data_IF_190832932821
#
_entry.id   IF_190832932821
#
_cell.length_a   1.000
_cell.length_b   1.000
_cell.length_c   1.000
_cell.angle_alpha   90.00
_cell.angle_beta   90.00
_cell.angle_gamma   90.00
#
_symmetry.space_group_name_H-M   'P 1'
#
loop_
_entity.id
_entity.type
_entity.pdbx_description
1 polymer ?
#
# COMPACT_ATOMS: atom_id res chain seq x y z
N UNK A 1 -12.27 21.07 -8.36
CA UNK A 1 -10.86 20.31 -7.92
C UNK A 1 -9.95 20.59 -8.53
N UNK A 2 -9.12 21.15 -7.47
CA UNK A 2 -7.49 21.82 -8.26
C UNK A 2 -7.34 20.58 -8.83
N UNK A 3 -7.04 21.04 -10.31
CA UNK A 3 -6.59 19.64 -10.70
C UNK A 3 -4.94 19.90 -11.64
N UNK A 4 -4.65 20.28 -10.39
CA UNK A 4 -2.99 20.87 -10.81
C UNK A 4 -1.99 19.43 -10.89
N UNK A 5 -1.46 19.35 -11.69
CA UNK A 5 -0.42 18.07 -11.72
C UNK A 5 0.90 18.58 -10.45
N UNK A 6 0.65 17.11 -10.15
CA UNK A 6 1.43 16.82 -8.98
C UNK A 6 3.16 16.79 -8.93
N UNK A 7 3.89 17.60 -8.65
CA UNK A 7 5.10 17.23 -8.48
C UNK A 7 6.03 16.35 -8.04
N UNK A 8 6.77 15.29 -8.27
CA UNK A 8 7.29 14.52 -7.51
C UNK A 8 8.99 14.13 -7.57
N UNK A 9 9.83 13.79 -6.84
CA UNK A 9 10.78 14.03 -7.30
C UNK A 9 11.49 11.92 -6.57
N UNK A 10 11.78 11.55 -7.43
CA UNK A 10 12.28 9.74 -7.31
C UNK A 10 13.41 9.69 -6.47
N UNK A 11 13.85 8.95 -5.97
CA UNK A 11 15.35 8.46 -5.26
C UNK A 11 15.65 7.22 -5.12
N UNK A 12 16.35 6.88 -5.81
CA UNK A 12 16.72 5.57 -5.50
C UNK A 12 18.39 5.15 -5.68
N UNK A 13 18.56 4.03 -5.11
CA UNK A 13 19.79 3.24 -5.68
C UNK A 13 19.90 2.22 -6.98
N UNK A 14 18.60 1.83 -7.48
CA UNK A 14 18.34 1.17 -8.49
C UNK A 14 17.71 2.44 -9.84
N UNK A 15 17.76 1.45 -10.77
CA UNK A 15 17.75 2.56 -12.11
C UNK A 15 15.63 2.43 -11.56
N UNK A 16 15.03 3.69 -11.38
CA UNK A 16 14.09 3.81 -11.21
C UNK A 16 12.76 4.13 -12.23
N UNK A 17 13.73 4.63 -13.79
CA UNK A 17 12.91 4.88 -14.95
C UNK A 17 11.91 4.02 -15.74
N UNK A 18 11.69 2.56 -15.31
CA UNK A 18 10.10 2.06 -15.63
C UNK A 18 9.34 2.62 -14.87
N UNK A 19 9.19 2.85 -13.15
CA UNK A 19 8.29 3.74 -12.46
C UNK A 19 8.31 5.25 -13.00
N UNK A 20 9.04 5.82 -13.10
CA UNK A 20 9.38 7.16 -14.11
C UNK A 20 7.88 6.84 -15.36
N UNK A 21 8.23 6.08 -16.12
CA UNK A 21 7.49 5.93 -17.35
C UNK A 21 6.13 5.66 -16.92
N UNK A 22 5.72 4.66 -15.14
CA UNK A 22 4.40 4.86 -15.05
C UNK A 22 3.82 5.49 -14.30
N UNK A 23 4.15 5.94 -13.58
CA UNK A 23 3.75 7.37 -13.15
C UNK A 23 3.53 8.34 -13.90
N UNK A 24 4.26 8.93 -15.03
CA UNK A 24 4.31 10.09 -15.99
C UNK A 24 3.06 9.70 -16.74
N UNK A 25 2.62 8.91 -17.05
CA UNK A 25 1.81 7.89 -18.40
C UNK A 25 0.22 7.61 -17.89
N UNK A 26 0.35 7.50 -15.99
CA UNK A 26 -1.17 7.51 -15.52
C UNK A 26 -2.11 8.30 -15.90
N UNK A 27 -3.67 7.85 -16.61
CA UNK A 27 -4.50 8.69 -16.73
C UNK A 27 -5.35 8.83 -15.63
N UNK A 28 -4.89 8.37 -14.66
CA UNK A 28 -6.00 8.53 -13.53
C UNK A 28 -4.96 9.86 -13.05
N UNK A 29 -6.22 10.70 -12.09
CA UNK A 29 -6.08 11.83 -11.46
C UNK A 29 -4.98 11.19 -10.46
N UNK A 30 -4.08 12.00 -9.18
CA UNK A 30 -3.68 13.04 -9.74
C UNK A 30 -2.39 12.96 -10.48
N UNK A 31 -2.51 13.68 -11.82
CA UNK A 31 -1.21 13.81 -13.04
C UNK A 31 -0.09 14.11 -12.10
N UNK A 32 0.67 13.16 -12.72
CA UNK A 32 1.99 13.51 -11.40
C UNK A 32 3.39 13.46 -12.92
N UNK A 33 4.29 14.54 -12.45
CA UNK A 33 4.87 15.10 -13.18
C UNK A 33 6.59 14.76 -12.20
N UNK A 34 6.75 13.10 -12.37
CA UNK A 34 8.33 12.96 -11.67
C UNK A 34 9.07 13.41 -12.25
N UNK A 35 10.29 13.82 -11.37
CA UNK A 35 12.17 13.95 -11.55
C UNK A 35 12.31 12.89 -11.09
N UNK A 36 14.06 12.05 -11.75
CA UNK A 36 14.45 11.18 -11.19
C UNK A 36 15.69 11.75 -10.95
N UNK A 37 15.99 11.86 -9.57
CA UNK A 37 16.76 11.97 -8.78
C UNK A 37 18.60 11.16 -9.42
N UNK A 38 19.72 12.07 -9.02
CA UNK A 38 20.84 11.15 -9.55
C UNK A 38 21.01 9.39 -9.22
N UNK A 39 21.35 8.38 -10.30
CA UNK A 39 21.43 7.27 -9.69
C UNK A 39 22.43 6.86 -8.78
N UNK A 40 21.92 6.57 -7.63
CA UNK A 40 23.30 5.65 -7.16
C UNK A 40 23.55 6.83 -5.77
N UNK A 41 22.95 7.74 -5.67
CA UNK A 41 23.51 9.15 -5.00
C UNK A 41 22.56 9.29 -3.72
N UNK A 42 21.89 8.53 -3.11
CA UNK A 42 20.32 8.11 -2.24
C UNK A 42 21.06 9.31 -0.84
N UNK A 43 21.74 8.87 -0.23
CA UNK A 43 22.41 9.51 0.36
C UNK A 43 22.63 10.94 0.69
N UNK A 44 23.56 11.06 -0.51
CA UNK A 44 24.15 12.48 -0.82
C UNK A 44 22.97 13.49 -1.40
N UNK A 45 22.15 12.84 -1.81
CA UNK A 45 20.62 13.28 -2.49
C UNK A 45 19.67 14.02 -0.75
N UNK A 46 20.13 13.25 -0.08
CA UNK A 46 19.04 13.40 1.17
C UNK A 46 20.16 14.42 2.03
N UNK A 47 21.47 14.54 2.01
CA UNK A 47 21.94 15.59 2.76
C UNK A 47 22.41 16.68 2.40
N UNK A 48 22.76 16.86 0.38
CA UNK A 48 22.87 18.02 0.05
C UNK A 48 21.70 18.71 0.14
N UNK A 49 20.91 19.47 0.78
CA UNK A 49 19.81 20.87 0.70
C UNK A 49 20.49 21.38 -0.33
N UNK A 50 21.07 21.85 -0.75
CA UNK A 50 21.47 22.40 -1.93
C UNK A 50 21.24 22.58 -3.36
N UNK A 51 21.41 20.61 -3.30
CA UNK A 51 21.51 20.24 -4.45
C UNK A 51 20.34 20.95 -5.12
N UNK A 52 19.89 21.26 -6.85
CA UNK A 52 19.20 21.90 -7.71
C UNK A 52 18.29 20.97 -7.77
N UNK A 53 17.64 19.63 -7.40
CA UNK A 53 16.72 18.81 -6.89
C UNK A 53 15.62 19.52 -5.84
N UNK A 54 16.74 20.23 -4.94
CA UNK A 54 15.71 20.71 -3.56
C UNK A 54 15.84 22.04 -4.21
N UNK A 55 15.95 22.93 -5.11
CA UNK A 55 15.73 24.11 -5.36
C UNK A 55 14.12 24.30 -5.43
N UNK A 56 13.87 23.72 -5.19
CA UNK A 56 11.93 24.07 -5.70
C UNK A 56 11.32 23.26 -4.88
N UNK A 57 10.26 23.58 -4.59
CA UNK A 57 9.27 22.73 -3.24
C UNK A 57 8.34 21.58 -4.07
N UNK A 58 8.49 20.37 -3.67
CA UNK A 58 7.72 19.54 -4.38
C UNK A 58 6.73 18.88 -3.82
N UNK A 59 5.51 18.40 -4.09
CA UNK A 59 4.28 17.69 -3.18
C UNK A 59 4.59 16.14 -3.23
N UNK A 60 5.58 15.68 -3.15
CA UNK A 60 6.21 14.68 -2.65
C UNK A 60 7.34 14.05 -3.30
N UNK A 61 8.42 13.39 -2.68
CA UNK A 61 9.75 12.77 -2.53
C UNK A 61 8.66 11.36 -2.47
N UNK A 62 9.60 9.86 -3.35
CA UNK A 62 9.63 8.49 -3.23
C UNK A 62 10.72 8.44 -3.28
N UNK A 63 11.30 7.65 -1.89
CA UNK A 63 13.02 7.35 -1.61
C UNK A 63 12.97 5.87 -1.42
N UNK A 64 12.84 5.20 -2.70
CA UNK A 64 13.01 4.06 -3.17
C UNK A 64 14.53 2.97 -3.18
N UNK A 65 14.60 2.49 -2.15
CA UNK A 65 16.31 1.91 -1.78
C UNK A 65 15.88 0.30 -1.80
N UNK A 66 16.86 -0.26 -1.76
CA UNK A 66 17.59 -1.83 -1.33
C UNK A 66 18.22 -1.25 0.10
N UNK A 67 17.91 -2.36 0.79
CA UNK A 67 18.69 -2.33 1.98
C UNK A 67 20.30 -2.48 2.07
N UNK A 68 20.65 -3.39 1.04
CA UNK A 68 22.28 -3.36 1.36
C UNK A 68 23.03 -2.30 0.16
N UNK A 69 22.25 -1.40 0.18
CA UNK A 69 22.76 -0.12 -0.84
C UNK A 69 23.13 1.09 0.39
N UNK A 70 22.14 1.19 0.85
CA UNK A 70 21.65 2.13 2.23
C UNK A 70 22.64 1.55 3.38
N UNK A 71 22.84 0.65 4.06
CA UNK A 71 23.06 0.26 5.20
C UNK A 71 24.18 -0.84 4.83
N UNK A 72 25.33 -1.05 5.17
CA UNK A 72 26.65 -1.49 5.31
C UNK A 72 26.30 -2.84 6.18
N UNK A 73 26.13 -2.70 7.35
CA UNK A 73 25.92 -3.49 7.81
C UNK A 73 24.97 -4.61 7.54
N UNK A 74 24.12 -4.58 6.43
CA UNK A 74 23.29 -4.88 5.80
C UNK A 74 23.44 -5.84 4.57
N UNK A 75 24.48 -5.07 3.60
CA UNK A 75 25.71 -5.42 2.65
C UNK A 75 26.54 -7.00 3.23
N UNK A 76 27.17 -6.31 4.31
CA UNK A 76 28.04 -7.44 4.83
C UNK A 76 27.24 -8.48 5.57
N UNK A 77 26.21 -8.30 6.14
CA UNK A 77 25.28 -9.52 6.83
C UNK A 77 25.02 -10.57 5.34
N UNK A 78 24.83 -10.45 3.88
CA UNK A 78 24.77 -10.51 2.77
C UNK A 78 25.85 -11.11 2.55
N UNK A 79 26.97 -10.68 2.71
CA UNK A 79 28.52 -11.49 2.54
C UNK A 79 28.39 -12.20 3.87
N UNK A 80 27.39 -12.87 4.74
CA UNK A 80 27.77 -14.24 5.51
C UNK A 80 28.77 -13.27 6.76
N UNK A 81 28.83 -11.99 6.45
CA UNK A 81 29.37 -11.50 7.89
C UNK A 81 28.68 -11.62 9.25
N UNK A 82 29.05 -11.68 10.72
CA UNK A 82 28.28 -11.63 11.90
C UNK A 82 28.14 -9.71 11.88
N UNK A 83 26.73 -9.79 12.47
CA UNK A 83 27.05 -8.03 12.44
C UNK A 83 25.96 -7.71 13.85
N UNK A 84 26.03 -7.15 14.53
CA UNK A 84 25.34 -6.70 15.55
C UNK A 84 24.00 -5.84 15.14
N UNK A 85 22.92 -6.59 16.34
CA UNK A 85 21.81 -5.91 15.09
C UNK A 85 21.88 -4.19 15.76
N UNK A 86 22.74 -3.81 16.65
CA UNK A 86 22.33 -2.54 17.27
C UNK A 86 23.27 -1.41 16.15
N UNK A 87 24.10 -1.98 15.47
CA UNK A 87 24.92 -1.38 14.40
C UNK A 87 24.13 -1.30 13.22
N UNK A 88 22.76 -1.78 12.79
CA UNK A 88 21.87 -1.81 12.11
C UNK A 88 20.72 -0.74 12.39
N UNK A 89 20.50 -1.06 13.15
CA UNK A 89 19.47 -0.31 13.69
C UNK A 89 20.41 1.35 14.09
N UNK A 90 21.25 1.34 14.62
CA UNK A 90 22.17 3.04 14.10
C UNK A 90 22.18 3.50 12.57
N UNK A 91 23.02 2.28 11.81
CA UNK A 91 22.68 3.15 10.42
C UNK A 91 21.12 3.23 9.88
N UNK A 92 19.90 2.65 10.18
CA UNK A 92 18.61 3.28 9.94
C UNK A 92 18.44 4.38 11.07
N UNK A 93 18.23 4.83 11.83
CA UNK A 93 18.33 5.79 12.35
C UNK A 93 19.18 6.78 11.41
N UNK A 94 20.31 7.11 11.31
CA UNK A 94 21.03 7.78 10.07
C UNK A 94 20.51 8.10 8.90
N UNK A 95 19.86 7.12 8.33
CA UNK A 95 19.21 6.91 6.99
C UNK A 95 17.51 7.49 7.57
N UNK A 96 17.18 7.62 8.62
CA UNK A 96 15.54 8.32 9.06
C UNK A 96 15.93 9.97 9.16
N UNK A 97 17.23 10.46 9.56
CA UNK A 97 17.78 11.77 9.60
C UNK A 97 18.23 12.19 8.36
N UNK A 98 18.91 11.67 7.41
CA UNK A 98 18.81 11.94 6.23
C UNK A 98 17.44 12.56 5.53
N UNK A 99 16.46 11.09 5.84
CA UNK A 99 15.31 11.78 5.20
C UNK A 99 14.13 13.07 6.24
N UNK A 100 14.81 13.44 7.12
CA UNK A 100 14.00 14.74 7.67
C UNK A 100 14.58 15.83 7.33
N UNK A 101 15.80 15.67 6.85
CA UNK A 101 16.65 17.10 6.16
C UNK A 101 15.81 17.91 4.98
N UNK A 102 14.98 16.68 3.95
CA UNK A 102 14.47 17.07 2.86
C UNK A 102 13.08 17.71 3.40
N UNK A 103 12.48 16.70 4.58
CA UNK A 103 11.22 17.64 5.14
C UNK A 103 11.06 19.24 4.59
N UNK A 104 11.27 20.01 4.89
CA UNK A 104 11.20 21.41 4.47
C UNK A 104 10.72 21.66 2.93
N UNK A 105 11.16 21.12 2.32
CA UNK A 105 11.48 20.90 0.60
C UNK A 105 10.35 19.66 0.14
N UNK A 106 9.13 19.51 0.87
CA UNK A 106 8.77 18.37 0.60
C UNK A 106 7.49 18.49 0.81
N UNK A 107 6.14 18.67 0.08
CA UNK A 107 4.74 18.26 0.79
C UNK A 107 4.53 16.60 1.70
N UNK A 108 5.34 15.78 0.95
CA UNK A 108 5.25 14.48 2.03
C UNK A 108 6.33 13.72 1.27
N UNK A 109 6.72 12.62 2.10
CA UNK A 109 8.11 11.45 1.87
C UNK A 109 7.22 10.14 1.81
N UNK A 110 7.58 9.49 0.86
CA UNK A 110 6.69 8.22 0.63
C UNK A 110 8.19 7.29 0.52
N UNK A 111 8.15 6.16 1.49
CA UNK A 111 9.10 5.38 1.52
C UNK A 111 8.70 3.81 1.48
N UNK A 112 9.07 2.98 0.55
CA UNK A 112 8.66 1.73 0.53
C UNK A 112 9.34 0.84 1.29
N UNK A 113 9.07 0.14 2.13
CA UNK A 113 9.82 -1.35 3.32
C UNK A 113 11.15 -1.55 2.01
N UNK A 114 11.63 -2.32 2.69
CA UNK A 114 12.99 -3.00 2.76
C UNK A 114 12.15 -4.50 2.55
N UNK A 115 12.86 -5.10 0.83
CA UNK A 115 12.63 -6.57 0.89
C UNK A 115 13.88 -6.87 0.10
N UNK A 116 13.72 -8.19 0.06
CA UNK A 116 15.27 -9.20 -0.20
C UNK A 116 14.43 -9.90 -1.80
N UNK A 117 15.71 -10.29 -2.77
CA UNK A 117 15.18 -11.12 -3.84
C UNK A 117 14.40 -12.12 -3.71
N UNK A 118 13.27 -12.82 -4.23
CA UNK A 118 13.21 -14.10 -4.00
C UNK A 118 14.27 -15.46 -4.59
N UNK A 119 14.93 -14.88 -5.23
CA UNK A 119 15.94 -16.24 -5.22
C UNK A 119 17.23 -16.50 -4.51
N UNK A 120 16.97 -15.40 -3.39
CA UNK A 120 18.14 -15.50 -2.41
C UNK A 120 17.59 -16.35 -1.33
N UNK A 121 17.85 -17.46 -0.93
CA UNK A 121 17.65 -18.93 -0.12
C UNK A 121 18.20 -18.13 1.66
N UNK A 122 19.06 -17.40 1.91
CA UNK A 122 19.74 -17.06 3.32
C UNK A 122 20.41 -18.52 3.61
N UNK A 123 20.64 -18.12 4.87
CA UNK A 123 20.89 -19.67 5.49
C UNK A 123 19.93 -20.79 5.61
N UNK A 124 18.46 -20.91 4.79
CA UNK A 124 17.88 -21.82 5.17
C UNK A 124 17.06 -22.03 6.28
N UNK A 125 16.81 -23.15 6.94
CA UNK A 125 16.30 -23.07 8.18
C UNK A 125 16.89 -22.18 9.53
N UNK A 126 18.05 -21.96 9.41
CA UNK A 126 18.21 -20.44 10.76
C UNK A 126 18.10 -19.56 10.25
N UNK A 127 17.56 -18.99 8.82
CA UNK A 127 17.42 -17.96 8.33
C UNK A 127 16.50 -16.69 9.16
N UNK A 128 15.61 -17.39 9.65
CA UNK A 128 14.84 -17.07 11.09
C UNK A 128 15.46 -16.98 12.55
N UNK A 129 16.49 -16.96 12.67
CA UNK A 129 17.85 -16.94 13.70
C UNK A 129 17.94 -15.51 14.27
N UNK A 130 17.26 -15.05 15.14
CA UNK A 130 18.06 -14.02 15.83
C UNK A 130 19.70 -13.45 15.73
N UNK A 131 20.32 -12.36 14.86
CA UNK A 131 21.15 -12.42 14.93
C UNK A 131 22.46 -12.72 14.03
N UNK A 132 21.53 -13.20 13.39
CA UNK A 132 22.12 -14.29 12.03
C UNK A 132 21.75 -14.42 10.67
N UNK A 133 20.23 -14.65 10.72
CA UNK A 133 18.90 -14.79 9.44
C UNK A 133 19.13 -13.60 8.47
N UNK A 134 18.92 -13.43 7.47
CA UNK A 134 18.56 -12.70 6.79
C UNK A 134 17.42 -12.19 6.43
N UNK A 135 16.16 -13.39 6.54
CA UNK A 135 14.90 -12.45 6.86
C UNK A 135 14.50 -12.46 8.20
N UNK A 136 15.23 -13.01 9.36
CA UNK A 136 14.85 -12.35 10.47
C UNK A 136 15.67 -10.60 10.68
N UNK A 137 16.96 -10.07 10.07
CA UNK A 137 17.35 -9.09 10.64
C UNK A 137 16.84 -8.07 9.21
N UNK A 138 16.13 -8.57 8.38
CA UNK A 138 15.55 -7.80 7.30
C UNK A 138 13.53 -7.64 8.23
N UNK A 139 13.05 -8.48 8.66
CA UNK A 139 12.15 -8.31 9.69
C UNK A 139 12.25 -6.92 10.73
N UNK A 140 13.37 -7.53 11.49
CA UNK A 140 13.73 -6.49 12.35
C UNK A 140 13.96 -4.76 12.38
N UNK A 141 14.40 -4.54 10.82
CA UNK A 141 15.04 -3.52 10.53
C UNK A 141 13.56 -2.89 9.73
N UNK A 142 12.84 -3.94 8.91
CA UNK A 142 11.45 -2.75 8.57
C UNK A 142 10.59 -2.42 9.82
N UNK A 143 10.50 -3.22 10.98
CA UNK A 143 9.99 -2.86 12.13
C UNK A 143 10.29 -1.39 12.60
N UNK A 144 11.88 -1.51 12.83
CA UNK A 144 12.56 -0.41 13.79
C UNK A 144 12.24 0.75 12.39
N UNK A 145 12.70 0.86 11.15
CA UNK A 145 12.37 1.70 10.29
C UNK A 145 10.38 2.48 10.41
N UNK A 146 9.69 1.47 10.74
CA UNK A 146 8.39 1.95 10.88
C UNK A 146 8.37 2.72 12.08
N UNK A 147 8.89 2.28 13.29
CA UNK A 147 8.77 3.09 14.01
C UNK A 147 9.44 4.63 14.57
N UNK A 148 10.34 4.51 13.46
CA UNK A 148 11.31 6.04 13.27
C UNK A 148 10.51 6.64 12.64
N UNK A 149 10.11 6.27 11.30
CA UNK A 149 9.10 7.14 10.04
C UNK A 149 8.00 7.46 10.81
N UNK A 150 6.77 6.62 12.14
CA UNK A 150 6.10 7.66 12.70
C UNK A 150 6.07 8.64 13.57
N UNK A 151 7.71 9.10 13.69
CA UNK A 151 7.84 10.34 14.37
C UNK A 151 8.57 11.16 13.55
N UNK A 152 8.87 11.08 12.06
CA UNK A 152 9.14 12.02 11.46
C UNK A 152 7.73 12.38 10.59
N UNK A 153 7.61 13.92 10.91
CA UNK A 153 6.03 14.47 10.60
C UNK A 153 6.23 14.19 8.64
N UNK A 154 5.20 14.48 7.85
CA UNK A 154 4.90 13.81 6.97
C UNK A 154 5.70 13.10 5.53
N UNK A 155 6.22 12.37 6.90
CA UNK A 155 6.74 10.48 5.84
C UNK A 155 5.31 9.76 6.14
N UNK A 156 6.20 9.02 5.23
CA UNK A 156 4.70 7.54 5.33
C UNK A 156 5.44 6.04 4.65
N UNK A 157 5.30 5.22 5.23
CA UNK A 157 5.67 3.20 4.84
C UNK A 157 4.89 3.34 3.82
N UNK A 158 5.30 2.65 3.11
CA UNK A 158 4.72 2.04 2.08
C UNK A 158 5.15 0.52 1.77
N UNK A 159 3.73 -0.47 1.93
CA UNK A 159 4.41 -1.58 2.23
C UNK A 159 4.66 -2.56 0.78
N UNK A 160 5.95 -2.71 0.33
CA UNK A 160 6.45 -3.38 -0.88
C UNK A 160 6.17 -4.30 -0.66
N UNK A 161 6.70 -5.31 0.38
CA UNK A 161 6.32 -6.70 0.30
C UNK A 161 5.04 -7.18 -0.09
N UNK A 162 4.33 -6.08 -0.64
CA UNK A 162 2.47 -6.49 -1.19
C UNK A 162 3.07 -6.75 -2.76
N UNK A 163 4.22 -5.81 -3.30
CA UNK A 163 4.07 -5.23 -4.52
C UNK A 163 4.82 -6.57 -5.14
N UNK A 164 5.57 -6.72 -4.25
CA UNK A 164 6.73 -8.49 -4.60
C UNK A 164 5.56 -9.65 -4.85
N UNK A 165 4.83 -9.50 -3.61
CA UNK A 165 3.42 -10.91 -3.46
C UNK A 165 2.80 -11.01 -4.56
N UNK A 166 2.14 -9.76 -5.38
CA UNK A 166 1.49 -9.96 -6.06
C UNK A 166 1.86 -9.77 -7.92
N UNK A 167 3.38 -9.33 -7.58
CA UNK A 167 3.88 -9.74 -8.63
C UNK A 167 4.68 -11.36 -8.55
N UNK A 168 4.41 -12.22 -8.02
CA UNK A 168 5.36 -13.63 -7.65
C UNK A 168 6.65 -13.65 -8.75
N UNK A 169 6.79 -14.84 -9.37
CA UNK A 169 7.82 -15.20 -9.55
C UNK A 169 8.57 -13.77 -11.01
N UNK A 170 7.38 -13.24 -11.45
CA UNK A 170 7.92 -11.58 -12.16
C UNK A 170 8.50 -10.83 -11.29
N UNK A 171 8.66 -11.22 -10.04
CA UNK A 171 8.92 -9.85 -8.82
C UNK A 171 10.24 -9.39 -9.35
N UNK A 172 11.35 -9.91 -9.46
CA UNK A 172 13.02 -9.68 -9.46
C UNK A 172 12.97 -10.68 -10.70
N UNK A 173 14.31 -10.31 -11.28
CA UNK A 173 14.63 -10.46 -12.44
C UNK A 173 16.25 -10.06 -12.56
N UNK A 174 17.29 -11.13 -12.50
CA UNK A 174 18.34 -10.74 -12.54
C UNK A 174 19.13 -10.24 -13.18
N UNK A 175 18.32 -10.70 -14.74
CA UNK A 175 18.73 -10.10 -16.19
C UNK A 175 18.86 -8.72 -16.34
N UNK A 176 17.68 -8.51 -15.36
CA UNK A 176 17.20 -6.62 -15.69
C UNK A 176 18.21 -5.97 -14.62
N UNK A 177 18.71 -6.72 -14.00
CA UNK A 177 19.23 -5.95 -12.78
C UNK A 177 21.16 -5.60 -13.23
N UNK A 178 21.97 -7.14 -14.27
CA UNK A 178 22.97 -7.34 -14.50
C UNK A 178 22.97 -6.39 -15.73
N UNK A 179 21.71 -6.32 -17.21
CA UNK A 179 21.63 -5.07 -17.73
C UNK A 179 21.56 -3.41 -17.62
N UNK A 180 21.02 -3.32 -16.93
CA UNK A 180 20.52 -1.91 -16.38
C UNK A 180 20.38 -1.67 -15.02
N UNK A 181 20.52 -2.24 -13.83
CA UNK A 181 20.59 -2.27 -12.61
C UNK A 181 18.57 -2.07 -12.58
N UNK A 182 17.83 -2.34 -13.16
CA UNK A 182 16.47 -2.42 -12.50
C UNK A 182 16.52 -3.41 -11.57
N UNK A 183 15.98 -3.08 -10.57
CA UNK A 183 15.58 -3.70 -9.13
C UNK A 183 14.67 -4.59 -9.31
N UNK A 184 13.32 -4.72 -9.86
CA UNK A 184 12.06 -5.26 -9.94
C UNK A 184 11.35 -5.31 -11.25
N UNK A 185 10.75 -6.22 -11.63
CA UNK A 185 10.12 -6.63 -12.87
C UNK A 185 8.90 -5.49 -12.93
N UNK A 186 8.23 -5.43 -14.16
CA UNK A 186 7.08 -4.30 -14.09
C UNK A 186 6.07 -4.42 -13.69
N UNK A 187 5.54 -5.58 -12.97
CA UNK A 187 4.47 -6.18 -12.37
C UNK A 187 4.68 -5.34 -11.14
N UNK A 188 5.64 -4.99 -10.39
CA UNK A 188 6.12 -4.50 -8.91
C UNK A 188 5.56 -3.13 -8.99
N UNK A 189 6.55 -2.40 -10.28
CA UNK A 189 6.50 -0.82 -11.13
C UNK A 189 5.35 -0.53 -10.61
N UNK A 190 4.36 -1.27 -11.57
CA UNK A 190 2.85 -1.47 -11.29
C UNK A 190 1.98 -0.71 -10.43
N UNK A 191 1.87 -2.28 -9.38
CA UNK A 191 1.36 -2.20 -8.41
C UNK A 191 1.83 -0.72 -7.39
N UNK A 192 3.46 -0.74 -7.63
CA UNK A 192 4.01 0.93 -6.80
C UNK A 192 3.25 2.17 -7.00
N UNK A 193 3.39 2.22 -8.40
CA UNK A 193 2.28 3.25 -9.27
C UNK A 193 1.01 3.18 -8.63
N UNK A 194 0.18 2.48 -8.72
CA UNK A 194 -1.17 2.25 -7.62
C UNK A 194 -1.23 2.95 -6.40
N UNK A 195 -0.09 1.87 -5.72
CA UNK A 195 -0.25 2.36 -3.97
C UNK A 195 0.60 4.20 -3.92
N UNK A 196 1.34 4.48 -4.65
CA UNK A 196 1.66 5.43 -5.00
C UNK A 196 0.77 6.79 -5.01
N UNK A 197 0.36 6.14 -5.84
CA UNK A 197 -1.23 7.20 -6.53
C UNK A 197 -3.07 7.37 -5.64
N UNK A 198 -2.74 6.04 -5.06
CA UNK A 198 -3.90 6.32 -4.03
C UNK A 198 -3.04 6.82 -2.45
N UNK A 199 -2.37 6.72 -2.23
CA UNK A 199 -1.30 7.74 -1.44
C UNK A 199 -1.31 9.64 -1.26
N UNK A 200 -0.97 9.49 -2.55
CA UNK A 200 -1.23 10.94 -3.02
C UNK A 200 -3.10 11.50 -2.69
N UNK A 201 -3.71 10.58 -3.53
CA UNK A 201 -4.92 11.09 -3.40
C UNK A 201 -5.49 11.31 -1.93
N UNK A 202 -4.99 10.24 -1.06
CA UNK A 202 -5.43 10.44 0.40
C UNK A 202 -4.98 11.73 0.85
N UNK A 203 -3.68 12.16 0.69
CA UNK A 203 -2.73 12.98 0.88
C UNK A 203 -3.67 14.70 0.76
N UNK A 204 -3.98 14.59 -0.24
CA UNK A 204 -5.13 15.65 -0.97
C UNK A 204 -6.55 16.11 -0.63
N UNK A 205 -6.55 14.83 0.37
CA UNK A 205 -8.29 14.40 0.90
C UNK A 205 -9.19 13.81 -0.20
N UNK A 206 -8.78 13.66 -1.06
CA UNK A 206 -9.39 12.93 -2.44
C UNK A 206 -9.91 11.45 -2.31
N UNK A 207 -10.10 11.41 -0.63
CA UNK A 207 -10.58 9.89 -0.10
C UNK A 207 -12.01 9.60 -0.56
N UNK A 208 -12.56 8.17 -0.63
CA UNK A 208 -13.29 7.65 -0.38
C UNK A 208 -13.95 8.01 0.93
N UNK A 209 -15.44 8.57 0.87
CA UNK A 209 -15.59 8.87 2.37
C UNK A 209 -16.89 7.65 2.85
N UNK A 210 -17.73 7.45 1.60
CA UNK A 210 -18.89 6.38 1.88
C UNK A 210 -18.49 5.42 0.55
N UNK A 211 -19.10 4.44 0.59
CA UNK A 211 -18.71 2.92 0.23
C UNK A 211 -21.05 3.02 0.19
N UNK A 212 -21.31 3.04 -0.87
CA UNK A 212 -23.08 2.82 -1.34
C UNK A 212 -22.86 0.95 -1.89
N UNK A 213 -23.61 0.39 -1.00
CA UNK A 213 -23.95 -1.06 -2.12
C UNK A 213 -25.41 -1.32 -2.38
N UNK A 214 -25.11 -2.27 -2.97
CA UNK A 214 -26.62 -2.95 -3.43
C UNK A 214 -27.44 -4.21 -2.35
N UNK A 215 -28.41 -4.27 -2.28
CA UNK A 215 -28.58 -5.67 -1.27
C UNK A 215 -28.81 -7.64 -2.52
N UNK A 216 -29.39 -7.57 -3.53
CA UNK A 216 -29.46 -8.62 -3.85
C UNK A 216 -28.56 -8.75 -4.45
N UNK A 217 -27.78 -9.90 -4.73
CA UNK A 217 -26.46 -10.58 -5.58
C UNK A 217 -25.43 -9.58 -5.14
N UNK A 218 -25.34 -8.68 -4.07
CA UNK A 218 -24.72 -7.83 -3.45
C UNK A 218 -24.18 -8.35 -2.16
N UNK A 219 -24.99 -8.35 -1.04
CA UNK A 219 -24.76 -8.64 -0.14
C UNK A 219 -24.88 -9.96 0.60
N UNK A 220 -25.69 -10.27 -0.38
CA UNK A 220 -26.06 -12.00 -0.11
C UNK A 220 -26.75 -12.46 -1.65
N UNK A 221 -26.87 -13.64 -1.88
CA UNK A 221 -27.59 -14.59 -2.74
C UNK A 221 -29.10 -14.80 -2.79
N UNK A 222 -29.46 -14.32 -3.89
CA UNK A 222 -31.12 -14.64 -4.44
C UNK A 222 -32.05 -13.03 -4.03
N UNK A 223 -33.06 -12.97 -4.23
CA UNK A 223 -34.10 -12.01 -4.72
C UNK A 223 -34.70 -12.25 -3.47
N UNK A 224 -34.91 -11.41 -2.45
CA UNK A 224 -35.60 -11.11 -1.73
C UNK A 224 -36.85 -11.29 -1.41
N UNK A 225 -37.17 -10.59 -2.31
CA UNK A 225 -38.98 -10.45 -2.44
C UNK A 225 -39.74 -11.78 -3.19
N UNK A 226 -38.46 -12.51 -3.57
CA UNK A 226 -39.40 -14.02 -4.33
C UNK A 226 -38.86 -14.83 -3.48
N UNK A 227 -37.86 -15.29 -2.94
CA UNK A 227 -37.17 -16.16 -2.14
C UNK A 227 -37.85 -16.00 -0.75
N UNK A 228 -38.11 -14.58 0.27
CA UNK A 228 -38.06 -14.37 1.87
C UNK A 228 -36.44 -14.68 1.98
N UNK A 229 -36.53 -13.84 3.25
CA UNK A 229 -35.05 -13.71 4.06
C UNK A 229 -34.18 -14.96 4.35
N UNK A 230 -35.55 -16.24 4.41
CA UNK A 230 -35.44 -17.22 5.31
C UNK A 230 -33.96 -18.23 4.08
N UNK A 231 -34.67 -17.62 2.52
CA UNK A 231 -34.07 -18.80 1.62
C UNK A 231 -32.96 -18.06 1.03
N UNK A 232 -32.64 -16.47 1.83
CA UNK A 232 -30.98 -16.07 1.16
C UNK A 232 -30.00 -16.71 0.93
N UNK A 233 -28.87 -16.87 0.24
CA UNK A 233 -27.48 -17.39 0.23
C UNK A 233 -26.90 -16.49 1.05
N UNK A 234 -26.91 -16.79 2.57
CA UNK A 234 -25.28 -16.27 3.03
C UNK A 234 -25.19 -16.80 4.18
N UNK A 235 -23.80 -17.43 4.50
CA UNK A 235 -23.19 -18.04 4.96
C UNK A 235 -23.62 -19.36 5.68
N UNK A 236 -23.56 -20.59 6.47
CA UNK A 236 -24.04 -22.03 6.94
C UNK A 236 -22.81 -22.30 6.12
N UNK A 237 -23.20 -23.96 5.82
CA UNK A 237 -22.38 -24.59 5.19
C UNK A 237 -22.44 -24.51 3.51
N UNK A 238 -22.48 -23.17 3.17
CA UNK A 238 -22.67 -23.01 1.58
C UNK A 238 -21.26 -22.05 0.91
N UNK A 239 -20.70 -22.65 0.29
CA UNK A 239 -19.44 -21.98 -0.09
C UNK A 239 -19.67 -20.10 -0.84
N UNK A 240 -20.38 -20.09 -1.42
CA UNK A 240 -21.12 -18.75 -1.52
C UNK A 240 -21.28 -18.00 -0.57
N UNK A 241 -22.42 -18.42 -0.02
CA UNK A 241 -22.87 -17.68 1.27
C UNK A 241 -21.90 -17.42 2.28
N UNK A 242 -20.58 -18.61 2.51
CA UNK A 242 -19.69 -18.30 3.28
C UNK A 242 -19.25 -16.84 2.73
N UNK A 243 -18.33 -16.86 1.00
CA UNK A 243 -17.85 -15.76 0.41
C UNK A 243 -18.53 -14.18 0.62
N UNK A 244 -20.09 -14.75 0.72
CA UNK A 244 -20.57 -12.82 0.73
C UNK A 244 -20.91 -12.65 2.64
N UNK A 245 -20.72 -13.40 3.43
CA UNK A 245 -20.07 -13.24 4.48
C UNK A 245 -18.85 -12.52 4.93
N UNK A 246 -17.88 -12.99 4.19
CA UNK A 246 -16.61 -12.34 4.13
C UNK A 246 -16.50 -11.24 3.30
N UNK A 247 -17.47 -10.63 2.22
CA UNK A 247 -17.51 -9.72 1.80
C UNK A 247 -18.00 -8.52 2.66
N UNK A 248 -19.32 -9.02 3.38
CA UNK A 248 -19.67 -7.88 4.50
C UNK A 248 -18.88 -7.48 5.80
N UNK A 249 -18.34 -8.48 5.80
CA UNK A 249 -16.78 -8.35 7.19
C UNK A 249 -15.96 -7.33 6.42
N UNK A 250 -15.38 -7.15 5.38
CA UNK A 250 -14.56 -6.79 4.73
C UNK A 250 -15.09 -5.07 4.29
N UNK A 251 -16.84 -5.28 4.18
CA UNK A 251 -17.26 -4.14 4.32
C UNK A 251 -17.33 -3.34 5.62
N UNK A 252 -17.77 -4.01 6.72
CA UNK A 252 -17.72 -3.91 8.03
C UNK A 252 -16.33 -2.96 8.60
N UNK A 253 -15.02 -3.77 8.02
CA UNK A 253 -13.62 -3.64 8.75
C UNK A 253 -13.68 -1.72 8.27
N UNK A 254 -14.60 -1.61 6.87
CA UNK A 254 -14.10 0.14 6.49
C UNK A 254 -14.84 1.25 7.40
N UNK A 255 -15.57 -0.04 8.14
CA UNK A 255 -16.56 1.49 9.14
C UNK A 255 -15.69 1.69 10.40
N UNK A 256 -14.92 0.70 10.82
CA UNK A 256 -13.50 0.95 11.68
C UNK A 256 -12.87 2.22 11.63
N UNK A 257 -12.59 2.38 9.98
CA UNK A 257 -11.68 3.34 9.43
C UNK A 257 -12.62 5.01 9.16
N UNK A 258 -13.82 5.16 9.51
CA UNK A 258 -14.66 6.09 9.21
C UNK A 258 -14.87 6.20 7.96
N UNK A 259 -14.99 5.22 7.45
CA UNK A 259 -15.68 5.02 6.01
C UNK A 259 -17.29 4.69 5.97
N UNK A 260 -18.30 5.38 5.71
CA UNK A 260 -19.51 5.58 5.71
C UNK A 260 -20.19 4.33 4.74
N UNK A 261 -21.26 3.71 5.53
CA UNK A 261 -22.11 2.73 4.55
C UNK A 261 -23.34 2.79 4.05
N UNK A 262 -23.71 2.76 3.29
CA UNK A 262 -24.88 3.50 2.02
C UNK A 262 -25.54 2.29 1.70
N UNK A 263 -27.12 2.37 1.46
CA UNK A 263 -27.81 1.84 0.49
C UNK A 263 -28.24 2.32 -0.20
N UNK A 264 -28.21 1.46 -1.57
CA UNK A 264 -29.37 2.16 -2.69
C UNK A 264 -29.69 0.71 -3.81
N UNK A 265 -30.87 0.25 -3.01
CA UNK A 265 -31.38 -0.88 -3.79
C UNK A 265 -32.88 -1.07 -4.66
N UNK A 266 -33.13 -1.76 -5.64
CA UNK A 266 -34.57 -1.71 -5.59
C UNK A 266 -35.13 -2.76 -5.28
N UNK A 267 -35.75 -2.86 -4.31
CA UNK A 267 -36.67 -3.31 -3.31
C UNK A 267 -37.65 -2.94 -2.72
N UNK A 268 -38.54 -3.75 -2.05
CA UNK A 268 -39.43 -3.28 -1.01
C UNK A 268 -38.77 -3.01 0.60
N UNK A 269 -38.81 -1.59 0.84
CA UNK A 269 -38.41 -1.50 2.00
C UNK A 269 -38.03 -2.34 3.51
N UNK A 270 -39.54 -2.49 3.48
CA UNK A 270 -39.41 -3.11 4.70
C UNK A 270 -39.07 -4.44 4.67
N UNK A 271 -39.19 -5.27 3.21
CA UNK A 271 -38.69 -6.66 3.51
C UNK A 271 -37.07 -6.64 3.18
N UNK A 272 -36.53 -5.72 2.82
CA UNK A 272 -35.07 -5.63 3.03
C UNK A 272 -34.67 -5.42 4.12
N UNK A 273 -35.08 -4.72 5.01
CA UNK A 273 -34.98 -4.30 5.82
C UNK A 273 -34.88 -5.69 7.12
N UNK A 274 -36.42 -6.36 7.06
CA UNK A 274 -36.55 -7.60 7.46
C UNK A 274 -35.41 -8.77 7.45
N UNK A 275 -35.12 -8.83 6.01
CA UNK A 275 -33.89 -9.87 5.69
C UNK A 275 -32.80 -9.46 6.39
N UNK A 276 -32.02 -8.23 6.67
CA UNK A 276 -30.91 -7.89 7.53
C UNK A 276 -31.00 -7.91 8.98
N UNK A 277 -32.28 -7.40 9.44
CA UNK A 277 -32.71 -7.35 11.04
C UNK A 277 -32.77 -9.25 11.32
N UNK A 278 -33.09 -10.08 10.65
CA UNK A 278 -33.68 -11.15 11.09
C UNK A 278 -32.55 -12.13 10.49
N UNK A 279 -32.09 -12.27 9.80
CA UNK A 279 -31.18 -13.64 9.30
C UNK A 279 -29.66 -13.39 9.50
N UNK A 280 -29.82 -14.43 10.90
CA UNK A 280 -28.70 -14.92 12.11
C UNK A 280 -27.05 -14.44 11.11
N UNK A 281 -27.25 -15.15 10.38
CA UNK A 281 -25.75 -14.87 9.41
C UNK A 281 -25.76 -13.79 8.61
N UNK A 282 -26.37 -12.39 8.97
CA UNK A 282 -26.08 -11.06 8.55
C UNK A 282 -24.74 -10.75 9.62
N UNK A 283 -24.08 -10.56 8.83
CA UNK A 283 -23.00 -9.69 9.63
C UNK A 283 -23.10 -8.04 9.60
N UNK A 284 -23.53 -7.24 8.45
CA UNK A 284 -23.61 -5.91 8.27
C UNK A 284 -25.25 -5.94 9.11
N UNK A 285 -25.33 -5.06 10.09
CA UNK A 285 -26.28 -4.38 10.75
C UNK A 285 -26.94 -3.15 10.57
N UNK A 286 -28.34 -2.88 10.79
CA UNK A 286 -28.58 -1.51 9.90
C UNK A 286 -27.98 -0.40 10.87
N UNK A 287 -27.83 -0.26 11.99
CA UNK A 287 -26.82 0.39 12.36
C UNK A 287 -25.46 0.95 11.77
N UNK A 288 -24.70 -0.54 10.95
CA UNK A 288 -23.78 -0.08 10.57
C UNK A 288 -23.44 1.03 9.22
N UNK A 289 -25.20 1.22 9.27
CA UNK A 289 -25.59 1.87 7.49
C UNK A 289 -25.90 3.66 8.10
N UNK A 290 -24.96 4.58 7.92
CA UNK A 290 -25.04 5.77 7.71
C UNK A 290 -26.70 6.19 6.86
N UNK A 291 -26.94 5.72 5.75
CA UNK A 291 -28.07 6.19 5.28
C UNK A 291 -28.71 4.46 4.24
N UNK A 292 -30.10 5.23 3.82
CA UNK A 292 -30.08 3.84 2.92
C UNK A 292 -31.37 4.13 1.77
N UNK A 293 -31.44 3.90 0.82
CA UNK A 293 -32.62 4.27 -0.23
C UNK A 293 -32.71 2.52 -0.78
N UNK A 294 -34.29 2.66 -0.38
CA UNK A 294 -34.35 1.45 -0.82
C UNK A 294 -36.07 1.26 -1.35
N UNK A 295 -35.92 1.25 -3.02
CA UNK A 295 -37.21 1.73 -3.35
C UNK A 295 -37.43 1.51 -4.97
N UNK A 296 -38.20 1.57 -5.94
CA UNK A 296 -38.34 1.19 -6.98
C UNK A 296 -37.50 2.24 -7.95
N UNK A 297 -37.56 3.22 -7.31
CA UNK A 297 -36.93 4.38 -8.68
C UNK A 297 -35.64 4.18 -9.39
N UNK A 298 -35.16 4.90 -10.19
CA UNK A 298 -33.64 5.18 -10.36
C UNK A 298 -32.80 5.43 -9.49
N UNK A 299 -31.50 4.59 -9.53
CA UNK A 299 -30.48 4.61 -8.37
C UNK A 299 -30.22 5.96 -8.56
N UNK A 300 -29.72 6.74 -9.65
CA UNK A 300 -28.84 7.99 -9.68
C UNK A 300 -29.64 9.07 -9.40
#
# INVERSE_FOLDING_TARGET
>A
MNNAAIRGVLVSDFNIEPLYGYLKNDEQAPSIIPIVAPFGQVIQTLLDTDNEIWSEYHDFALVWTRPESILNSFARALDFHCVQTEDILAEIDDFVSALENIRPRVKTILVPTWVIPTFWHGYGMIDMRKGLGLVNTLMHMNLHLAEKIENVQNAFLLNSERWVRVAGEDAFNPKLWYLGKIAFGNKVFKEACKDINSALQGIRGDTRKIIIVDLDETLWGGIVGDAGWENLRLGGHDPIGEAYVDFQKALKSFTNRGILLGIASKNEESVALEAIEKNPEMVLKIDDFSCWKINWDDKA
#
